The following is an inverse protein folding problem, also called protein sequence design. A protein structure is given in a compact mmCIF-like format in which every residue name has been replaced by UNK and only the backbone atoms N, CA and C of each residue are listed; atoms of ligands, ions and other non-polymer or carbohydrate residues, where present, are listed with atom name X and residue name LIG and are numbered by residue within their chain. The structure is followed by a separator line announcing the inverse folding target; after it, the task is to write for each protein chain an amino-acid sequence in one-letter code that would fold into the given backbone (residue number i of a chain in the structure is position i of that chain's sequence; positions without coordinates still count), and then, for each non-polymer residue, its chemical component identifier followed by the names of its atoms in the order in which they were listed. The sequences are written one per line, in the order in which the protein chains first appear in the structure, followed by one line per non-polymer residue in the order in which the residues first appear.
data_IF_297387817002
#
_entry.id   IF_297387817002
#
_cell.length_a   1.000
_cell.length_b   1.000
_cell.length_c   1.000
_cell.angle_alpha   90.00
_cell.angle_beta   90.00
_cell.angle_gamma   90.00
#
_symmetry.space_group_name_H-M   'P 1'
#
loop_
_entity.id
_entity.type
_entity.pdbx_description
1 polymer ?
#
# COMPACT_ATOMS: atom_id res chain seq x y z
N UNK A 1 37.70 18.78 10.76
CA UNK A 1 37.06 17.70 10.69
C UNK A 1 35.56 17.61 11.49
N UNK A 2 34.73 18.03 10.55
CA UNK A 2 33.10 17.89 10.69
C UNK A 2 32.78 16.51 11.09
N UNK A 3 32.51 15.90 11.81
CA UNK A 3 31.78 14.51 11.60
C UNK A 3 30.25 14.91 11.08
N UNK A 4 29.95 13.88 10.28
CA UNK A 4 28.73 14.07 9.22
C UNK A 4 27.33 13.60 10.97
N UNK A 5 26.14 14.47 10.57
CA UNK A 5 25.11 14.25 11.60
C UNK A 5 24.83 12.79 11.33
N UNK A 6 24.66 12.04 12.72
CA UNK A 6 24.12 10.35 12.41
C UNK A 6 22.84 10.60 11.12
N UNK A 7 22.36 9.52 10.92
CA UNK A 7 21.56 9.28 9.57
C UNK A 7 20.64 8.84 10.33
N UNK A 8 19.04 9.54 9.97
CA UNK A 8 17.85 9.05 11.16
C UNK A 8 17.77 7.90 11.05
N UNK A 9 18.37 6.72 10.35
CA UNK A 9 18.07 5.41 10.77
C UNK A 9 18.92 4.70 11.67
N UNK A 10 19.98 5.62 11.75
CA UNK A 10 21.28 4.96 12.89
C UNK A 10 20.65 5.72 14.58
N UNK A 11 19.58 6.01 14.52
CA UNK A 11 19.12 6.51 15.82
C UNK A 11 18.23 5.07 16.66
N UNK A 12 19.03 4.82 17.37
CA UNK A 12 18.08 3.62 18.80
C UNK A 12 17.10 4.12 18.85
N UNK A 13 16.48 5.34 19.15
CA UNK A 13 15.28 5.69 19.79
C UNK A 13 14.01 5.40 18.46
N UNK A 14 14.09 5.50 17.27
CA UNK A 14 14.03 5.27 16.25
C UNK A 14 13.11 4.01 16.18
N UNK A 15 12.20 3.72 15.83
CA UNK A 15 11.67 2.16 15.95
C UNK A 15 11.53 1.88 14.56
N UNK A 16 12.36 0.64 13.97
CA UNK A 16 12.82 0.59 12.70
C UNK A 16 11.06 0.32 11.78
N UNK A 17 11.26 1.01 10.73
CA UNK A 17 9.90 1.10 9.83
C UNK A 17 9.91 -0.54 9.84
N UNK A 18 10.79 -1.47 9.97
CA UNK A 18 10.18 -2.39 9.12
C UNK A 18 9.97 -3.61 10.52
N UNK A 19 9.61 -3.12 11.58
CA UNK A 19 8.71 -3.59 13.08
C UNK A 19 7.56 -3.12 13.28
N UNK A 20 7.26 -2.12 12.46
CA UNK A 20 5.76 -1.76 12.95
C UNK A 20 4.40 -2.90 12.25
N UNK A 21 3.36 -2.63 12.60
CA UNK A 21 2.04 -3.40 12.33
C UNK A 21 2.45 -2.98 10.63
N UNK A 22 1.68 -3.82 9.77
CA UNK A 22 1.57 -3.57 8.20
C UNK A 22 0.47 -2.67 8.22
N UNK A 23 0.88 -1.61 7.19
CA UNK A 23 0.48 -0.43 6.92
C UNK A 23 -1.02 -0.66 6.03
N UNK A 24 -1.91 -0.45 6.06
CA UNK A 24 -2.95 -1.32 4.61
C UNK A 24 -3.24 -0.23 4.03
N UNK A 25 -2.79 -0.68 2.81
CA UNK A 25 -2.92 0.24 1.06
C UNK A 25 -4.13 -0.05 0.36
N UNK A 26 -4.65 0.66 -0.06
CA UNK A 26 -5.75 1.21 -1.34
C UNK A 26 -4.84 1.45 -2.48
N UNK A 27 -5.36 0.94 -3.28
CA UNK A 27 -4.76 1.45 -4.67
C UNK A 27 -5.78 1.95 -5.61
N UNK A 28 -5.76 3.40 -6.26
CA UNK A 28 -6.13 4.18 -6.62
C UNK A 28 -5.90 3.87 -8.62
N UNK A 29 -6.93 3.05 -9.48
CA UNK A 29 -6.12 2.42 -10.78
C UNK A 29 -5.49 0.96 -10.78
N UNK A 30 -6.06 0.39 -11.95
CA UNK A 30 -6.14 -0.97 -11.53
C UNK A 30 -5.15 -1.13 -12.84
N UNK A 31 -4.22 -0.59 -13.11
CA UNK A 31 -3.16 -0.39 -14.51
C UNK A 31 -1.66 -1.05 -14.19
N UNK A 32 -0.72 -1.48 -15.06
CA UNK A 32 0.65 -1.73 -15.36
C UNK A 32 1.08 -1.06 -13.87
N UNK A 33 1.16 -0.15 -13.57
CA UNK A 33 2.17 0.15 -12.65
C UNK A 33 1.43 -0.02 -11.11
N UNK A 34 0.18 0.24 -11.03
CA UNK A 34 -0.74 -0.39 -10.11
C UNK A 34 -0.27 -2.03 -9.46
N UNK A 35 -0.29 -3.23 -10.89
CA UNK A 35 0.37 -4.30 -10.72
C UNK A 35 2.10 -4.41 -10.09
N UNK A 36 2.90 -3.86 -10.77
CA UNK A 36 4.06 -3.71 -10.44
C UNK A 36 4.25 -3.18 -8.96
N UNK A 37 3.63 -2.56 -8.49
CA UNK A 37 3.69 -1.76 -6.97
C UNK A 37 3.12 -2.78 -5.99
N UNK A 38 1.97 -3.48 -6.15
CA UNK A 38 1.74 -4.54 -5.34
C UNK A 38 2.30 -5.53 -5.09
N UNK A 39 3.14 -5.74 -6.48
CA UNK A 39 3.65 -7.31 -6.59
C UNK A 39 5.64 -6.65 -5.74
N UNK A 40 5.67 -5.48 -5.54
CA UNK A 40 6.85 -4.83 -4.65
C UNK A 40 6.22 -5.02 -3.29
N UNK A 41 5.14 -4.37 -3.20
CA UNK A 41 4.62 -4.83 -1.48
C UNK A 41 4.32 -5.59 -0.98
N UNK A 42 4.15 -6.66 -1.60
CA UNK A 42 4.50 -8.08 -1.29
C UNK A 42 5.74 -8.43 -0.17
N UNK A 43 6.64 -8.27 -1.13
CA UNK A 43 7.93 -8.71 -0.26
C UNK A 43 8.00 -7.74 1.05
N UNK A 44 7.69 -6.68 1.41
CA UNK A 44 7.55 -5.71 2.53
C UNK A 44 6.56 -6.39 3.66
N UNK A 45 7.50 -6.98 5.08
CA UNK A 45 6.47 -7.44 6.08
C UNK A 45 5.41 -6.26 6.75
N UNK A 46 5.85 -4.94 6.50
CA UNK A 46 5.26 -3.84 6.82
C UNK A 46 4.28 -3.45 6.08
N UNK A 47 3.84 -3.82 4.89
CA UNK A 47 2.92 -3.68 4.13
C UNK A 47 1.76 -4.39 3.60
N UNK A 48 0.71 -4.42 3.64
CA UNK A 48 -0.68 -4.83 2.62
C UNK A 48 -1.56 -4.44 2.12
N UNK A 49 -1.54 -4.69 0.81
CA UNK A 49 -2.49 -4.30 -0.18
C UNK A 49 -4.28 -4.57 0.26
N UNK A 50 -4.82 -3.98 0.63
CA UNK A 50 -6.34 -4.51 1.11
C UNK A 50 -7.18 -4.20 0.25
N UNK A 51 -7.24 -2.86 -0.40
CA UNK A 51 -8.39 -2.13 -1.61
C UNK A 51 -8.04 -1.86 -2.51
N UNK A 52 -8.75 -1.80 -4.01
CA UNK A 52 -8.04 -1.40 -4.94
C UNK A 52 -9.71 -0.50 -5.63
N UNK A 53 -9.23 0.04 -6.67
CA UNK A 53 -10.64 0.73 -7.06
C UNK A 53 -9.72 0.86 -8.50
N UNK A 54 -11.25 1.37 -9.65
CA UNK A 54 -10.76 2.17 -10.81
C UNK A 54 -11.90 2.46 -11.28
N UNK A 55 -12.66 2.78 -12.45
CA UNK A 55 -13.62 3.65 -12.56
C UNK A 55 -14.69 2.63 -13.57
N UNK A 56 -13.90 1.22 -13.89
CA UNK A 56 -14.43 0.42 -13.98
C UNK A 56 -14.19 -0.63 -12.75
N UNK A 57 -15.86 -1.41 -12.62
CA UNK A 57 -15.79 -2.01 -11.27
C UNK A 57 -14.91 -3.57 -11.48
N UNK A 58 -15.41 -4.00 -12.59
CA UNK A 58 -15.29 -5.08 -13.33
C UNK A 58 -13.55 -5.43 -13.40
N UNK A 59 -12.97 -4.28 -13.73
CA UNK A 59 -11.70 -4.33 -13.91
C UNK A 59 -10.96 -4.27 -12.99
N UNK A 60 -11.71 -3.28 -11.68
CA UNK A 60 -11.05 -3.11 -10.37
C UNK A 60 -10.77 -4.59 -9.68
N UNK A 61 -12.18 -5.28 -9.78
CA UNK A 61 -12.71 -7.02 -9.69
C UNK A 61 -11.53 -7.74 -10.00
N UNK A 62 -11.42 -7.83 -11.09
CA UNK A 62 -10.04 -9.05 -12.10
C UNK A 62 -8.91 -8.34 -11.26
N UNK A 63 -8.56 -7.22 -10.96
CA UNK A 63 -7.57 -6.51 -10.20
C UNK A 63 -7.05 -7.26 -8.91
N UNK A 64 -8.23 -7.35 -8.38
CA UNK A 64 -8.17 -7.46 -7.25
C UNK A 64 -8.63 -8.91 -6.39
N UNK A 65 -9.13 -9.85 -7.60
CA UNK A 65 -8.59 -11.62 -7.59
C UNK A 65 -7.49 -11.95 -8.01
N UNK A 66 -6.45 -11.18 -9.27
CA UNK A 66 -5.34 -11.27 -9.78
C UNK A 66 -4.45 -11.60 -8.52
N UNK A 67 -4.57 -10.43 -7.61
CA UNK A 67 -3.44 -9.84 -6.84
C UNK A 67 -4.08 -10.43 -5.38
N UNK A 68 -4.65 -11.28 -4.75
CA UNK A 68 -5.69 -11.83 -3.42
C UNK A 68 -6.10 -10.53 -2.68
N UNK A 69 -6.52 -9.37 -3.66
CA UNK A 69 -6.83 -8.44 -2.51
C UNK A 69 -8.45 -8.48 -2.05
N UNK A 70 -8.85 -7.71 -0.91
CA UNK A 70 -9.90 -8.09 -0.49
C UNK A 70 -11.33 -7.43 -0.59
N UNK A 71 -10.84 -6.34 -1.16
CA UNK A 71 -11.91 -4.88 -1.67
C UNK A 71 -11.55 -4.62 -2.91
N UNK A 72 -12.84 -4.40 -3.61
CA UNK A 72 -12.44 -3.69 -5.30
C UNK A 72 -13.58 -2.70 -5.47
N UNK A 73 -13.56 -1.63 -5.49
CA UNK A 73 -14.79 -0.60 -5.66
C UNK A 73 -14.04 -0.40 -7.23
N UNK A 74 -15.72 0.12 -7.51
CA UNK A 74 -15.78 0.51 -8.71
C UNK A 74 -15.85 2.44 -9.44
N UNK A 75 -16.07 3.24 -7.75
CA UNK A 75 -15.47 4.63 -7.98
C UNK A 75 -14.24 4.45 -6.50
N UNK A 76 -14.28 5.95 -7.05
CA UNK A 76 -12.84 6.20 -5.64
C UNK A 76 -13.10 6.64 -4.30
N UNK A 77 -14.68 7.22 -4.42
CA UNK A 77 -14.94 7.33 -3.15
C UNK A 77 -14.98 6.82 -1.99
N UNK A 78 -15.81 5.15 -2.69
CA UNK A 78 -15.71 4.20 -1.61
C UNK A 78 -14.48 3.63 -0.86
N UNK A 79 -13.23 3.42 -1.53
CA UNK A 79 -12.31 3.59 -1.59
C UNK A 79 -11.55 4.48 -0.09
N UNK A 80 -11.99 5.48 -0.82
CA UNK A 80 -11.19 6.80 0.15
C UNK A 80 -12.04 7.04 1.58
N UNK A 81 -13.32 6.40 1.63
CA UNK A 81 -14.17 6.72 2.59
C UNK A 81 -13.83 5.16 3.37
N UNK A 82 -12.78 3.83 3.41
CA UNK A 82 -12.59 2.91 3.64
C UNK A 82 -11.71 3.18 5.35
N UNK A 83 -12.01 2.76 6.34
CA UNK A 83 -11.53 2.90 7.33
C UNK A 83 -10.64 2.11 7.90
N UNK A 84 -10.62 1.01 6.67
CA UNK A 84 -9.55 -0.12 6.69
C UNK A 84 -8.45 -0.50 5.56
N UNK A 85 -8.48 1.35 5.27
CA UNK A 85 -6.98 1.46 4.33
C UNK A 85 -6.65 3.05 5.13
N UNK A 86 -5.52 2.64 5.59
CA UNK A 86 -4.72 3.55 5.84
C UNK A 86 -3.68 4.75 4.65
N UNK A 87 -3.88 4.18 3.86
CA UNK A 87 -2.71 4.84 2.79
C UNK A 87 -3.54 4.88 1.80
N UNK A 88 -3.49 5.49 0.28
CA UNK A 88 -3.92 5.80 -0.65
C UNK A 88 -2.92 5.81 -1.62
#
# INVERSE_FOLDING_TARGET
MTSKPPHPMDDESIVDPLQCPPLRWGLIGCGRVSHDFTQALKHLPSASVVACSARDENRAKEFADKHGISKAYGDYERLIADKDVDII
#
